data_IF_187440770233
#
_entry.id   IF_187440770233
#
_cell.length_a   1.000
_cell.length_b   1.000
_cell.length_c   1.000
_cell.angle_alpha   90.00
_cell.angle_beta   90.00
_cell.angle_gamma   90.00
#
_symmetry.space_group_name_H-M   'P 1'
#
loop_
_entity.id
_entity.type
_entity.pdbx_description
1 polymer ?
#
# COMPACT_ATOMS: atom_id res chain seq x y z
N UNK A 1 -68.82 15.32 6.50
CA UNK A 1 -67.66 15.44 7.27
C UNK A 1 -66.96 14.63 6.56
N UNK A 2 -65.71 14.96 5.90
CA UNK A 2 -65.01 14.18 5.31
C UNK A 2 -63.62 14.19 5.81
N UNK A 3 -63.24 12.71 6.25
CA UNK A 3 -62.00 12.54 7.36
C UNK A 3 -61.02 12.40 5.89
N UNK A 4 -59.85 13.52 6.09
CA UNK A 4 -58.78 13.29 5.26
C UNK A 4 -57.50 12.70 5.98
N UNK A 5 -58.16 11.24 5.37
CA UNK A 5 -56.63 10.01 5.64
C UNK A 5 -55.52 10.63 4.94
N UNK A 6 -54.59 11.20 5.90
CA UNK A 6 -53.04 11.87 5.45
C UNK A 6 -52.40 10.36 4.70
N UNK A 7 -51.41 10.96 3.77
CA UNK A 7 -50.77 9.99 2.37
C UNK A 7 -49.68 10.07 3.08
N UNK A 8 -49.40 9.30 4.58
CA UNK A 8 -47.67 9.27 5.20
C UNK A 8 -47.11 7.76 4.89
N UNK A 9 -47.65 7.19 4.19
CA UNK A 9 -47.26 5.66 3.66
C UNK A 9 -45.72 6.13 2.54
N UNK A 10 -46.00 6.80 1.67
CA UNK A 10 -44.88 7.29 0.53
C UNK A 10 -43.80 7.64 1.09
N UNK A 11 -43.46 8.14 2.32
CA UNK A 11 -42.05 8.61 2.88
C UNK A 11 -41.33 7.86 3.03
N UNK A 12 -41.67 6.34 3.76
CA UNK A 12 -40.76 5.26 4.27
C UNK A 12 -40.86 4.49 3.79
N UNK A 13 -41.11 4.25 2.60
CA UNK A 13 -40.97 3.16 1.18
C UNK A 13 -39.57 3.53 1.02
N UNK A 14 -39.61 5.09 0.83
CA UNK A 14 -38.07 5.59 -0.27
C UNK A 14 -36.54 5.58 0.83
N UNK A 15 -37.31 6.05 1.86
CA UNK A 15 -35.99 5.45 2.84
C UNK A 15 -35.94 4.01 3.09
N UNK A 16 -36.40 3.19 3.11
CA UNK A 16 -36.14 1.46 3.07
C UNK A 16 -35.60 1.06 1.89
N UNK A 17 -35.68 1.64 0.67
CA UNK A 17 -35.27 1.17 -0.18
C UNK A 17 -33.59 1.77 -0.30
N UNK A 18 -33.61 3.46 0.33
CA UNK A 18 -32.35 3.67 0.55
C UNK A 18 -31.35 3.23 1.44
N UNK A 19 -32.06 3.21 2.63
CA UNK A 19 -31.33 1.87 3.88
C UNK A 19 -30.94 0.65 3.17
N UNK A 20 -31.65 -0.09 2.64
CA UNK A 20 -31.31 -1.68 2.10
C UNK A 20 -29.94 -1.10 1.34
N UNK A 21 -30.22 -0.80 0.52
CA UNK A 21 -29.23 -0.46 -0.84
C UNK A 21 -27.62 0.14 0.21
N UNK A 22 -27.78 0.73 1.33
CA UNK A 22 -26.41 1.14 1.72
C UNK A 22 -26.09 0.29 2.88
N UNK A 23 -26.69 -0.70 3.25
CA UNK A 23 -27.06 -2.06 4.35
C UNK A 23 -25.63 -3.09 3.09
N UNK A 24 -26.47 -3.29 1.98
CA UNK A 24 -26.00 -3.83 0.54
C UNK A 24 -24.73 -3.88 0.41
N UNK A 25 -24.51 -2.37 0.02
CA UNK A 25 -23.15 -1.55 -0.40
C UNK A 25 -22.30 -1.74 0.66
N UNK A 26 -22.18 -1.98 2.12
CA UNK A 26 -21.52 -2.43 3.28
C UNK A 26 -21.22 -3.80 3.26
N UNK A 27 -21.79 -4.53 3.25
CA UNK A 27 -21.85 -5.86 3.66
C UNK A 27 -20.89 -6.31 2.15
N UNK A 28 -21.02 -6.06 0.89
CA UNK A 28 -20.65 -6.30 -0.39
C UNK A 28 -18.78 -5.91 0.01
N UNK A 29 -18.69 -4.35 0.49
CA UNK A 29 -17.40 -4.01 0.61
C UNK A 29 -16.66 -4.62 1.82
N UNK A 30 -17.27 -5.47 2.57
CA UNK A 30 -16.59 -6.05 3.98
C UNK A 30 -15.96 -7.58 3.52
N UNK A 31 -17.03 -8.02 2.51
CA UNK A 31 -16.82 -9.42 1.78
C UNK A 31 -15.70 -9.13 0.88
N UNK A 32 -15.50 -8.02 0.52
CA UNK A 32 -14.55 -7.99 -0.61
C UNK A 32 -12.88 -7.29 0.49
N UNK A 33 -13.10 -6.90 1.15
CA UNK A 33 -12.05 -6.35 1.99
C UNK A 33 -11.84 -7.63 2.80
N UNK A 34 -12.58 -8.42 2.96
CA UNK A 34 -12.20 -10.49 3.51
C UNK A 34 -11.49 -10.88 2.61
N UNK A 35 -11.61 -11.02 1.06
CA UNK A 35 -11.40 -12.00 0.30
C UNK A 35 -9.68 -10.83 0.13
N UNK A 36 -9.89 -9.61 -0.06
CA UNK A 36 -9.01 -8.92 -0.28
C UNK A 36 -7.41 -9.45 0.91
N UNK A 37 -7.68 -9.74 2.05
CA UNK A 37 -6.58 -9.66 2.95
C UNK A 37 -6.30 -10.88 2.67
N UNK A 38 -7.19 -12.62 2.49
CA UNK A 38 -6.97 -13.50 2.10
C UNK A 38 -5.69 -13.53 1.19
N UNK A 39 -6.34 -12.84 0.08
CA UNK A 39 -5.24 -13.21 -1.36
C UNK A 39 -3.62 -12.29 -1.04
N UNK A 40 -4.19 -11.07 -0.11
CA UNK A 40 -2.67 -10.83 -0.11
C UNK A 40 -1.80 -11.78 1.00
N UNK A 41 -2.27 -12.03 1.75
CA UNK A 41 -1.68 -13.42 2.78
C UNK A 41 -1.02 -14.31 1.93
N UNK A 42 -1.74 -14.56 0.76
CA UNK A 42 -1.35 -15.81 -0.13
C UNK A 42 -0.25 -15.38 -1.17
N UNK A 43 -0.02 -13.93 -1.45
CA UNK A 43 0.64 -13.40 -2.17
C UNK A 43 1.80 -13.24 -1.74
N UNK A 44 1.30 -12.75 -0.03
CA UNK A 44 2.88 -12.41 0.64
C UNK A 44 3.70 -13.66 0.90
N UNK A 45 3.22 -14.97 1.13
CA UNK A 45 3.91 -16.55 1.64
C UNK A 45 4.60 -16.85 -0.23
N UNK A 46 3.79 -16.72 -1.37
CA UNK A 46 4.39 -16.79 -2.78
C UNK A 46 5.31 -15.84 -2.64
N UNK A 47 5.47 -14.50 -2.55
CA UNK A 47 6.43 -13.85 -2.63
C UNK A 47 7.98 -14.10 -1.76
N UNK A 48 7.77 -14.56 -0.20
CA UNK A 48 8.50 -15.06 0.18
C UNK A 48 9.20 -16.28 -0.39
N UNK A 49 8.36 -16.73 -0.92
CA UNK A 49 9.00 -18.35 -1.44
C UNK A 49 9.84 -17.84 -2.36
N UNK A 50 9.14 -17.17 -3.58
CA UNK A 50 9.57 -16.78 -4.71
C UNK A 50 11.45 -15.79 -4.86
N UNK A 51 11.58 -15.50 -3.67
CA UNK A 51 12.28 -14.68 -2.86
C UNK A 51 13.50 -15.63 -2.57
N UNK A 52 13.26 -16.59 -1.96
CA UNK A 52 14.13 -17.59 -1.40
C UNK A 52 14.77 -18.49 -2.44
N UNK A 53 13.75 -19.09 -3.58
CA UNK A 53 14.49 -19.58 -4.64
C UNK A 53 14.83 -19.11 -5.52
N UNK A 54 14.75 -17.81 -5.93
CA UNK A 54 15.90 -16.78 -6.73
C UNK A 54 16.94 -16.35 -5.91
N UNK A 55 17.21 -16.47 -4.49
CA UNK A 55 18.44 -16.16 -3.65
C UNK A 55 18.90 -17.32 -4.12
N UNK A 56 18.64 -18.53 -4.02
CA UNK A 56 19.19 -19.94 -4.39
C UNK A 56 19.63 -19.83 -5.65
N UNK A 57 19.32 -19.61 -6.87
CA UNK A 57 19.22 -19.61 -8.16
C UNK A 57 20.40 -18.28 -8.09
N UNK A 58 20.39 -17.00 -7.62
CA UNK A 58 21.49 -16.44 -8.05
C UNK A 58 22.44 -16.65 -7.43
N UNK A 59 22.37 -17.71 -6.47
CA UNK A 59 24.04 -18.41 -5.80
C UNK A 59 24.62 -19.22 -6.54
N UNK A 60 23.62 -19.99 -7.67
CA UNK A 60 23.67 -21.00 -8.29
C UNK A 60 24.77 -20.08 -9.32
N UNK A 61 24.56 -19.12 -10.17
CA UNK A 61 24.50 -18.48 -11.56
C UNK A 61 25.78 -17.94 -11.25
N UNK A 62 26.30 -17.18 -9.99
CA UNK A 62 26.85 -16.68 -9.49
C UNK A 62 28.30 -17.37 -9.42
N UNK A 63 27.82 -18.83 -8.77
CA UNK A 63 29.13 -19.86 -8.33
C UNK A 63 29.29 -20.51 -9.84
N UNK A 64 28.67 -21.00 -10.87
CA UNK A 64 28.53 -21.17 -11.80
C UNK A 64 29.43 -20.70 -13.42
N UNK A 65 29.28 -19.28 -12.82
CA UNK A 65 29.70 -18.17 -14.59
C UNK A 65 28.63 -18.80 -15.26
N UNK A 66 27.33 -19.20 -15.23
CA UNK A 66 26.35 -18.99 -16.08
C UNK A 66 25.15 -18.03 -16.40
N UNK A 67 24.88 -17.43 -17.18
CA UNK A 67 24.10 -15.59 -17.07
C UNK A 67 22.90 -16.37 -17.27
N UNK A 68 22.24 -17.83 -17.21
CA UNK A 68 20.58 -17.78 -17.07
C UNK A 68 20.45 -19.33 -17.43
N UNK A 69 19.42 -19.43 -17.59
CA UNK A 69 18.67 -20.26 -17.89
C UNK A 69 17.60 -20.74 -19.55
N UNK A 70 17.07 -20.96 -20.17
CA UNK A 70 16.32 -21.19 -20.75
C UNK A 70 15.35 -22.24 -20.51
N UNK A 71 14.20 -21.88 -20.54
CA UNK A 71 12.76 -22.53 -19.92
C UNK A 71 12.21 -22.82 -21.28
N UNK A 72 10.54 -23.53 -21.84
CA UNK A 72 10.00 -23.10 -22.15
C UNK A 72 9.13 -22.10 -21.88
N UNK A 73 8.95 -21.24 -21.01
CA UNK A 73 8.10 -19.79 -20.56
C UNK A 73 8.84 -18.86 -20.74
N UNK A 74 10.11 -19.09 -21.27
CA UNK A 74 11.20 -18.22 -21.06
C UNK A 74 12.42 -18.15 -20.38
N UNK A 75 13.31 -17.56 -20.20
CA UNK A 75 14.48 -17.60 -20.15
C UNK A 75 14.69 -16.66 -18.94
N UNK A 76 15.14 -17.11 -17.76
CA UNK A 76 15.59 -16.66 -16.36
C UNK A 76 17.40 -16.53 -16.34
N UNK A 77 17.53 -15.01 -16.33
CA UNK A 77 19.25 -14.53 -16.71
C UNK A 77 19.00 -13.98 -15.04
N UNK A 78 20.73 -13.69 -14.90
CA UNK A 78 21.07 -13.54 -13.99
C UNK A 78 21.14 -11.45 -14.47
N UNK A 79 21.00 -10.88 -13.35
CA UNK A 79 20.30 -9.42 -13.71
C UNK A 79 21.33 -8.87 -12.31
N UNK A 80 22.24 -7.97 -13.02
CA UNK A 80 22.91 -7.43 -11.53
C UNK A 80 22.48 -6.02 -12.00
N UNK A 81 21.57 -5.16 -10.84
CA UNK A 81 20.83 -3.82 -10.87
C UNK A 81 21.56 -2.90 -10.26
N UNK A 82 21.98 -1.42 -10.43
CA UNK A 82 22.52 -1.01 -9.33
C UNK A 82 21.99 0.32 -9.36
N UNK A 83 21.00 0.32 -8.35
CA UNK A 83 20.16 1.72 -7.48
C UNK A 83 20.50 2.46 -6.97
N UNK A 84 19.70 4.00 -6.84
CA UNK A 84 20.33 4.69 -5.73
C UNK A 84 19.62 4.45 -4.37
N UNK A 85 19.99 4.58 -2.93
CA UNK A 85 19.32 4.42 -2.18
C UNK A 85 18.14 5.67 -1.88
N UNK A 86 17.05 5.55 -1.33
CA UNK A 86 16.31 6.61 -1.27
C UNK A 86 16.57 7.75 -0.31
N UNK A 87 16.24 9.09 -0.58
CA UNK A 87 16.77 10.32 0.05
C UNK A 87 15.85 9.98 1.57
N UNK A 88 16.64 9.71 2.21
CA UNK A 88 16.21 9.97 4.13
C UNK A 88 17.00 11.39 4.70
N UNK A 89 16.20 11.46 5.82
CA UNK A 89 16.47 12.62 6.84
C UNK A 89 18.27 12.42 7.24
N UNK A 90 18.97 11.48 7.28
CA UNK A 90 20.11 11.49 7.92
C UNK A 90 20.69 11.26 6.42
N UNK A 91 20.73 11.06 6.23
CA UNK A 91 21.52 10.61 4.31
C UNK A 91 21.21 12.25 4.11
N UNK A 92 20.06 13.39 4.03
CA UNK A 92 20.23 14.81 3.86
C UNK A 92 21.48 15.47 4.84
N UNK A 93 21.19 15.29 5.71
CA UNK A 93 21.85 15.71 6.83
C UNK A 93 23.16 15.43 6.63
N UNK A 94 23.72 14.36 6.50
CA UNK A 94 24.99 13.79 6.22
C UNK A 94 25.69 14.22 5.03
N UNK A 95 24.87 14.47 4.00
CA UNK A 95 25.21 15.16 2.63
C UNK A 95 25.26 16.72 3.16
N UNK A 96 24.67 17.43 3.50
CA UNK A 96 24.85 18.97 4.04
C UNK A 96 25.65 19.27 4.80
N UNK A 97 26.21 18.45 5.39
CA UNK A 97 27.76 18.45 6.43
C UNK A 97 29.00 18.53 5.75
N UNK A 98 28.86 18.26 4.75
CA UNK A 98 30.28 18.24 3.75
C UNK A 98 30.40 19.76 3.56
N UNK A 99 29.37 20.19 3.15
CA UNK A 99 29.48 21.42 2.57
C UNK A 99 28.85 22.85 3.51
N UNK A 100 28.62 22.16 4.95
CA UNK A 100 28.18 23.23 5.67
C UNK A 100 28.85 22.68 7.56
N UNK A 101 29.97 23.65 7.42
CA UNK A 101 31.15 23.34 8.97
C UNK A 101 29.98 23.48 10.54
N UNK A 102 28.69 24.39 10.52
CA UNK A 102 28.18 24.25 11.44
C UNK A 102 27.12 23.91 11.49
N UNK A 103 27.03 22.36 12.52
CA UNK A 103 26.18 21.48 12.67
C UNK A 103 24.88 22.23 13.13
N UNK A 104 24.43 23.51 14.00
CA UNK A 104 23.41 23.72 14.22
C UNK A 104 22.51 24.28 12.45
N UNK A 105 23.21 25.12 11.99
CA UNK A 105 22.74 25.30 10.43
C UNK A 105 22.42 23.92 9.49
N UNK A 106 22.94 22.92 9.63
CA UNK A 106 22.45 21.40 9.13
C UNK A 106 21.74 21.10 9.54
N UNK A 107 21.34 21.44 10.67
CA UNK A 107 20.23 20.64 11.29
C UNK A 107 18.92 21.21 10.96
N UNK A 108 19.05 22.70 10.96
CA UNK A 108 17.89 23.73 11.24
C UNK A 108 17.65 23.26 9.54
N UNK A 109 18.40 23.50 8.23
CA UNK A 109 18.04 23.22 6.85
C UNK A 109 17.65 21.64 6.70
N UNK A 110 18.11 20.40 7.19
CA UNK A 110 17.51 19.60 7.24
C UNK A 110 16.09 19.52 7.70
N UNK A 111 15.42 20.67 8.62
CA UNK A 111 14.32 20.23 9.54
C UNK A 111 13.51 20.83 8.42
N UNK A 112 14.08 21.68 8.24
CA UNK A 112 13.32 22.88 7.05
C UNK A 112 12.85 21.94 5.69
N UNK A 113 13.50 21.24 5.19
CA UNK A 113 13.46 20.59 3.96
C UNK A 113 12.35 19.26 4.38
N UNK A 114 12.43 19.24 5.29
CA UNK A 114 11.36 18.05 5.74
C UNK A 114 10.21 18.87 5.91
N UNK A 115 9.95 20.14 6.19
CA UNK A 115 8.88 20.38 6.62
C UNK A 115 8.01 21.33 5.65
N UNK A 116 9.35 21.21 4.93
CA UNK A 116 8.88 22.20 3.51
C UNK A 116 7.55 21.65 2.21
N UNK A 117 7.60 19.84 2.75
CA UNK A 117 7.12 19.25 1.91
C UNK A 117 5.27 19.63 2.26
N UNK A 118 4.66 19.53 0.69
CA UNK A 118 3.42 19.97 1.12
C UNK A 118 2.60 18.54 1.86
N UNK A 119 1.44 18.69 2.14
CA UNK A 119 0.28 17.88 2.27
C UNK A 119 -0.57 17.00 1.52
N UNK A 120 -0.93 16.24 1.43
CA UNK A 120 -1.74 15.77 0.62
C UNK A 120 -2.89 14.47 1.50
N UNK A 121 -4.18 15.62 1.61
CA UNK A 121 -5.35 14.75 1.93
C UNK A 121 -5.95 13.21 1.47
N UNK A 122 -6.17 12.53 1.62
CA UNK A 122 -7.44 11.33 1.15
C UNK A 122 -8.25 11.45 2.17
N UNK A 123 -9.28 11.03 1.64
CA UNK A 123 -10.12 10.34 1.97
C UNK A 123 -10.51 8.78 1.97
N UNK A 124 -10.43 7.84 2.89
CA UNK A 124 -10.97 6.49 3.11
C UNK A 124 -11.39 6.23 4.08
N UNK A 125 -12.21 4.49 3.60
CA UNK A 125 -12.96 4.02 4.35
C UNK A 125 -11.81 3.04 5.00
N UNK A 126 -12.10 3.18 6.72
CA UNK A 126 -11.03 2.30 7.31
C UNK A 126 -12.21 1.54 7.97
N UNK A 127 -11.80 0.03 8.47
CA UNK A 127 -12.55 -0.94 9.15
C UNK A 127 -12.20 -1.12 10.17
N UNK A 128 -12.35 -1.28 11.45
CA UNK A 128 -12.02 -1.08 12.82
C UNK A 128 -12.62 -2.38 13.32
N UNK A 129 -11.63 -3.53 13.56
CA UNK A 129 -12.00 -4.72 13.94
C UNK A 129 -12.36 -4.63 15.75
N UNK A 130 -13.25 -4.85 16.21
CA UNK A 130 -13.76 -5.28 17.37
C UNK A 130 -13.26 -6.90 17.80
N UNK A 131 -12.27 -6.18 19.08
CA UNK A 131 -11.49 -7.74 19.72
C UNK A 131 -11.94 -8.24 20.96
N UNK A 132 -12.66 -8.97 20.89
CA UNK A 132 -13.67 -9.13 21.93
C UNK A 132 -12.47 -10.43 23.13
#
# INVERSE_FOLDING_TARGET
MEEQQGNSSQTNQSNQGGQTHVVDTVKEWIKIDNELKLLQTEIKTRKERKKQLSDSLVSILRDSDIDGWNTKEGKLEYVKTKTKTSLNKQHIKAALAKFIKDGDQVDAMTQFIYESRGIKEKESIKRKVVNN
#
